data_IF_615019058258
#
_entry.id   IF_615019058258
#
_cell.length_a   1.000
_cell.length_b   1.000
_cell.length_c   1.000
_cell.angle_alpha   90.00
_cell.angle_beta   90.00
_cell.angle_gamma   90.00
#
_symmetry.space_group_name_H-M   'P 1'
#
loop_
_entity.id
_entity.type
_entity.pdbx_description
1 polymer ?
#
# COMPACT_ATOMS: atom_id res chain seq x y z
N UNK A 1 -25.48 18.30 -6.30
CA UNK A 1 -25.87 17.47 -5.47
C UNK A 1 -25.91 18.36 -4.00
N UNK A 2 -27.24 17.45 -3.29
CA UNK A 2 -27.56 17.80 -2.15
C UNK A 2 -27.64 17.54 -0.86
N UNK A 3 -27.17 17.45 0.02
CA UNK A 3 -26.52 16.79 1.52
C UNK A 3 -27.60 17.28 2.34
N UNK A 4 -28.29 16.53 3.10
CA UNK A 4 -28.97 17.10 4.47
C UNK A 4 -28.48 16.56 5.59
N UNK A 5 -27.37 17.39 6.19
CA UNK A 5 -27.01 17.10 7.64
C UNK A 5 -27.65 17.74 8.38
N UNK A 6 -28.05 17.06 9.37
CA UNK A 6 -29.00 17.55 10.75
C UNK A 6 -29.90 18.63 10.19
N UNK A 7 -30.84 18.42 9.76
CA UNK A 7 -31.61 19.19 9.01
C UNK A 7 -31.74 20.40 7.91
N UNK A 8 -30.33 20.35 8.02
CA UNK A 8 -30.36 21.72 7.09
C UNK A 8 -29.50 21.29 5.40
N UNK A 9 -30.21 21.46 4.43
CA UNK A 9 -30.24 21.41 3.01
C UNK A 9 -29.08 21.90 2.61
N UNK A 10 -27.89 21.39 2.58
CA UNK A 10 -26.47 22.29 1.76
C UNK A 10 -26.50 21.77 0.46
N UNK A 11 -26.73 23.04 -1.06
CA UNK A 11 -26.45 22.77 -2.02
C UNK A 11 -24.98 23.12 -2.56
N UNK A 12 -24.48 22.17 -2.61
CA UNK A 12 -22.83 21.83 -3.53
C UNK A 12 -22.90 22.66 -4.87
N UNK A 13 -21.86 23.78 -4.36
CA UNK A 13 -21.52 24.00 -6.26
C UNK A 13 -20.51 23.05 -6.90
N UNK A 14 -20.87 23.12 -8.22
CA UNK A 14 -19.62 22.63 -9.70
C UNK A 14 -18.81 22.31 -9.13
N UNK A 15 -17.74 23.40 -8.52
CA UNK A 15 -16.43 23.45 -7.60
C UNK A 15 -16.35 22.76 -6.66
N UNK A 16 -17.16 22.55 -5.67
CA UNK A 16 -17.43 22.13 -4.63
C UNK A 16 -17.06 20.36 -4.65
N UNK A 17 -17.98 20.30 -5.76
CA UNK A 17 -18.16 18.77 -6.27
C UNK A 17 -16.40 17.84 -7.04
N UNK A 18 -16.20 18.64 -7.79
CA UNK A 18 -15.03 18.40 -8.30
C UNK A 18 -13.89 18.17 -7.41
N UNK A 19 -13.51 19.15 -6.34
CA UNK A 19 -13.22 19.40 -5.27
C UNK A 19 -12.91 17.90 -4.18
N UNK A 20 -14.18 17.69 -3.95
CA UNK A 20 -14.54 15.99 -3.62
C UNK A 20 -14.21 15.08 -4.29
N UNK A 21 -14.41 15.08 -5.37
CA UNK A 21 -13.78 14.14 -6.31
C UNK A 21 -12.41 13.84 -6.45
N UNK A 22 -11.89 14.93 -6.38
CA UNK A 22 -10.57 14.80 -7.10
C UNK A 22 -9.66 14.16 -5.33
N UNK A 23 -10.12 14.86 -4.33
CA UNK A 23 -9.90 14.42 -2.69
C UNK A 23 -9.85 12.46 -2.57
N UNK A 24 -11.10 12.69 -3.55
CA UNK A 24 -11.33 10.89 -3.37
C UNK A 24 -10.80 10.53 -4.30
N UNK A 25 -10.09 10.77 -5.45
CA UNK A 25 -9.25 10.01 -6.37
C UNK A 25 -7.45 10.05 -5.59
N UNK A 26 -7.57 10.98 -5.14
CA UNK A 26 -5.93 11.21 -4.81
C UNK A 26 -6.04 10.34 -3.50
N UNK A 27 -7.29 10.27 -2.10
CA UNK A 27 -7.24 9.14 -1.13
C UNK A 27 -7.25 7.94 -1.93
N UNK A 28 -7.87 7.51 -2.91
CA UNK A 28 -8.07 6.36 -3.18
C UNK A 28 -6.94 5.74 -3.86
N UNK A 29 -6.11 6.23 -4.83
CA UNK A 29 -4.47 6.05 -5.20
C UNK A 29 -3.42 6.08 -3.52
N UNK A 30 -3.80 6.64 -3.11
CA UNK A 30 -3.05 6.99 -1.60
C UNK A 30 -3.67 5.29 -1.03
N UNK A 31 -4.87 4.93 -0.87
CA UNK A 31 -5.05 3.69 -0.35
C UNK A 31 -4.67 2.26 -1.03
N UNK A 32 -4.48 2.78 -2.71
CA UNK A 32 -4.20 1.72 -3.29
C UNK A 32 -2.50 2.15 -3.59
N UNK A 33 -1.97 2.19 -2.81
CA UNK A 33 -0.05 2.50 -2.61
C UNK A 33 0.58 1.43 -2.15
N UNK A 34 1.24 0.87 -2.72
CA UNK A 34 2.14 -0.11 -1.94
C UNK A 34 2.51 -0.11 -0.44
N UNK A 35 2.92 1.58 -0.34
CA UNK A 35 3.27 1.71 0.85
C UNK A 35 2.36 1.93 1.54
N UNK A 36 0.90 2.11 1.76
CA UNK A 36 0.49 1.90 2.58
C UNK A 36 0.06 0.81 2.79
N UNK A 37 -0.40 -0.43 1.64
CA UNK A 37 -0.47 -1.52 2.32
C UNK A 37 0.31 -2.08 3.07
N UNK A 38 2.05 -2.06 3.07
CA UNK A 38 2.83 -2.67 3.52
C UNK A 38 2.79 -2.07 4.79
N UNK A 39 2.74 -1.22 5.21
CA UNK A 39 2.42 -0.39 6.32
C UNK A 39 0.75 -0.70 7.32
N UNK A 40 -0.06 -1.13 6.60
CA UNK A 40 -1.33 -1.35 7.15
C UNK A 40 -1.33 -3.16 7.59
N UNK A 41 -0.52 -3.91 6.50
CA UNK A 41 0.28 -5.19 6.90
C UNK A 41 1.30 -5.48 7.96
N UNK A 42 1.79 -4.21 8.78
CA UNK A 42 2.54 -4.34 9.90
C UNK A 42 3.75 -3.94 9.66
N UNK A 43 4.42 -3.49 8.75
CA UNK A 43 5.46 -3.55 8.01
C UNK A 43 6.00 -1.80 8.43
N UNK A 44 7.55 -1.83 8.86
CA UNK A 44 7.83 -0.38 9.16
C UNK A 44 8.96 -0.38 8.09
N UNK A 45 8.83 1.35 7.84
CA UNK A 45 9.79 1.66 6.83
C UNK A 45 11.42 1.75 7.57
N UNK A 46 12.08 1.76 6.33
CA UNK A 46 13.65 1.44 6.93
C UNK A 46 14.05 2.57 7.00
N UNK A 47 15.24 3.51 7.54
CA UNK A 47 16.17 4.78 7.42
C UNK A 47 17.22 3.93 6.35
N UNK A 48 16.98 4.19 5.17
CA UNK A 48 18.00 3.81 4.25
C UNK A 48 18.88 5.09 3.40
N UNK A 49 20.08 5.18 3.45
CA UNK A 49 20.69 6.55 2.90
C UNK A 49 20.35 5.98 1.48
N UNK A 50 20.00 5.30 0.74
CA UNK A 50 19.18 5.03 -0.73
C UNK A 50 18.26 5.76 -0.82
N UNK A 51 18.34 7.06 -1.60
CA UNK A 51 16.92 7.83 -1.66
C UNK A 51 15.82 7.29 -3.19
N UNK A 52 16.52 6.16 -4.11
CA UNK A 52 16.00 5.47 -5.33
C UNK A 52 15.16 4.25 -4.63
N UNK A 53 14.79 3.57 -3.31
CA UNK A 53 14.35 2.60 -2.68
C UNK A 53 13.81 2.93 -1.53
N UNK A 54 12.78 2.16 -1.16
CA UNK A 54 11.82 2.61 -0.31
C UNK A 54 11.59 1.63 0.29
N UNK A 55 12.81 0.58 1.35
CA UNK A 55 12.52 -0.49 2.02
C UNK A 55 11.75 -0.53 3.28
N UNK A 56 11.27 -1.97 3.67
CA UNK A 56 10.26 -2.14 4.48
C UNK A 56 10.47 -3.48 5.30
N UNK A 57 10.10 -3.41 6.42
CA UNK A 57 10.42 -4.89 7.46
C UNK A 57 9.14 -4.86 7.82
N UNK A 58 8.92 -6.39 8.22
CA UNK A 58 8.08 -6.86 9.02
C UNK A 58 9.12 -8.60 9.76
N UNK A 59 9.17 -7.58 10.99
CA UNK A 59 10.05 -8.18 12.23
C UNK A 59 9.32 -9.15 12.53
N UNK A 60 7.64 -9.58 12.95
CA UNK A 60 7.16 -10.20 13.47
C UNK A 60 7.02 -11.65 12.24
N UNK A 61 6.74 -11.17 11.26
CA UNK A 61 6.87 -12.47 9.91
C UNK A 61 7.93 -12.66 9.33
N UNK A 62 9.16 -12.71 9.84
CA UNK A 62 10.08 -12.53 9.45
C UNK A 62 10.23 -11.87 7.62
N UNK A 63 9.53 -10.79 7.12
CA UNK A 63 9.52 -10.31 5.89
C UNK A 63 9.86 -9.20 5.69
N UNK A 64 11.02 -9.05 4.61
CA UNK A 64 11.24 -7.46 3.71
C UNK A 64 10.25 -7.43 2.39
N UNK A 65 10.69 -6.17 2.57
CA UNK A 65 10.25 -5.17 1.22
C UNK A 65 10.44 -4.13 0.54
N UNK A 66 10.67 -4.54 -0.72
CA UNK A 66 11.23 -3.00 -1.35
C UNK A 66 10.79 -2.12 -2.52
N UNK A 67 10.34 -0.89 -2.74
CA UNK A 67 9.82 -0.65 -3.14
C UNK A 67 10.57 0.06 -4.29
N UNK A 68 10.23 -1.00 -5.85
CA UNK A 68 11.76 -0.72 -7.13
C UNK A 68 10.39 0.42 -7.94
N UNK A 69 11.43 1.61 -8.40
CA UNK A 69 10.17 2.58 -9.39
C UNK A 69 8.95 3.02 -8.74
N UNK A 70 8.78 3.03 -7.51
CA UNK A 70 7.33 3.46 -7.02
C UNK A 70 6.44 2.74 -7.41
N UNK A 71 6.58 1.33 -8.57
CA UNK A 71 5.37 0.84 -8.87
C UNK A 71 5.45 -0.30 -8.60
N UNK A 72 6.26 -1.02 -8.15
CA UNK A 72 6.43 -2.59 -8.07
C UNK A 72 7.34 -2.91 -6.66
N UNK A 73 6.90 -4.09 -6.11
CA UNK A 73 7.36 -4.40 -4.77
C UNK A 73 7.86 -5.68 -5.04
N UNK A 74 9.32 -5.57 -4.45
CA UNK A 74 10.00 -6.95 -4.10
C UNK A 74 10.07 -7.27 -2.62
N UNK A 75 9.81 -8.47 -2.46
CA UNK A 75 9.40 -9.15 -1.14
C UNK A 75 10.28 -10.26 -0.77
N UNK A 76 11.02 -10.75 0.30
CA UNK A 76 12.14 -11.80 0.67
C UNK A 76 11.45 -11.68 2.20
N UNK A 77 11.65 -13.02 2.40
CA UNK A 77 11.32 -13.88 3.46
C UNK A 77 10.58 -14.38 4.14
N UNK A 78 9.71 -14.25 5.17
CA UNK A 78 8.77 -15.63 5.73
C UNK A 78 9.51 -16.63 6.71
N UNK A 79 10.40 -16.73 7.15
CA UNK A 79 11.04 -18.21 7.97
C UNK A 79 11.16 -19.35 6.40
N UNK A 80 11.73 -18.73 5.58
CA UNK A 80 11.49 -19.57 4.25
C UNK A 80 12.51 -20.84 4.48
N UNK A 81 12.31 -21.64 5.23
CA UNK A 81 12.88 -22.63 5.77
C UNK A 81 12.74 -23.68 4.44
N UNK A 82 11.54 -23.99 3.20
CA UNK A 82 11.05 -25.16 2.78
C UNK A 82 10.90 -24.99 0.85
N UNK A 83 11.67 -24.18 0.38
CA UNK A 83 11.50 -24.40 -0.80
C UNK A 83 12.96 -25.02 -1.53
N UNK A 84 12.77 -26.24 -2.39
CA UNK A 84 13.71 -26.45 -3.08
C UNK A 84 14.50 -26.03 -4.02
N UNK A 85 14.76 -24.43 -4.17
CA UNK A 85 15.59 -23.86 -5.04
C UNK A 85 15.64 -22.41 -4.62
N UNK A 86 16.65 -22.13 -3.99
CA UNK A 86 16.49 -20.74 -3.37
C UNK A 86 17.16 -19.43 -3.94
N UNK A 87 16.17 -18.58 -4.40
CA UNK A 87 16.64 -17.06 -4.68
C UNK A 87 15.31 -16.14 -4.19
N UNK A 88 15.01 -15.66 -2.28
CA UNK A 88 13.68 -16.01 -1.95
C UNK A 88 13.23 -15.14 -2.17
N UNK A 89 12.91 -14.52 -2.96
CA UNK A 89 11.89 -13.15 -3.00
C UNK A 89 11.00 -13.17 -4.66
N UNK A 90 9.72 -12.40 -4.23
CA UNK A 90 8.79 -12.23 -5.14
C UNK A 90 8.27 -11.00 -5.48
N UNK A 91 8.63 -10.69 -6.74
CA UNK A 91 8.35 -9.60 -7.56
C UNK A 91 6.58 -9.33 -7.32
N UNK A 92 5.78 -8.06 -7.08
CA UNK A 92 4.60 -7.83 -6.96
C UNK A 92 4.44 -7.24 -8.22
N UNK A 93 3.73 -6.95 -8.91
CA UNK A 93 3.43 -5.81 -10.25
C UNK A 93 2.11 -4.89 -9.88
N UNK A 94 1.18 -5.38 -8.69
CA UNK A 94 0.34 -4.97 -8.40
C UNK A 94 -0.13 -4.87 -6.75
N UNK A 95 -0.95 -3.65 -6.93
CA UNK A 95 -1.40 -4.07 -5.26
C UNK A 95 -2.04 -4.96 -4.46
N UNK A 96 -3.10 -5.20 -5.37
CA UNK A 96 -4.37 -6.48 -5.14
C UNK A 96 -3.36 -8.15 -4.90
N UNK A 97 -2.04 -7.99 -6.09
CA UNK A 97 -1.19 -9.07 -5.79
C UNK A 97 -0.88 -9.12 -4.54
N UNK A 98 -0.20 -7.98 -4.06
CA UNK A 98 0.37 -8.13 -2.84
C UNK A 98 -0.25 -8.00 -1.89
N UNK A 99 -1.15 -7.39 -1.47
CA UNK A 99 -2.72 -7.61 -0.54
C UNK A 99 -2.66 -9.01 -0.51
N UNK A 100 -3.14 -9.47 -2.03
CA UNK A 100 -3.57 -11.13 -1.13
C UNK A 100 -2.56 -12.27 -0.81
N UNK A 101 -1.76 -11.95 -1.06
CA UNK A 101 -0.24 -12.30 -0.67
C UNK A 101 -0.40 -12.30 0.86
N UNK A 102 -0.05 -11.27 1.48
CA UNK A 102 -0.27 -10.46 2.83
C UNK A 102 -1.06 -10.87 3.31
N UNK A 103 -2.36 -11.44 2.95
CA UNK A 103 -3.92 -11.98 3.81
C UNK A 103 -3.85 -13.25 3.94
N UNK A 104 -3.29 -14.05 2.78
CA UNK A 104 -2.89 -15.38 2.93
C UNK A 104 -1.94 -15.84 4.11
N UNK A 105 -0.87 -14.89 4.15
CA UNK A 105 0.29 -15.15 5.22
C UNK A 105 -0.33 -14.45 6.98
N UNK A 106 -1.58 -14.10 7.11
CA UNK A 106 -1.63 -13.03 7.99
C UNK A 106 -2.15 -14.47 8.92
#
# INVERSE_FOLDING_TARGET
>A
MNIKVDGVSITLTKEQIAKIERVKKERLAEMNSFKNTLLKSGFKKLSIKDKYVECYQNDEKGWYAEIIDGNRVWMVGAFLQQSYGFPGGWTYDTVEELRTELIRHM
#
